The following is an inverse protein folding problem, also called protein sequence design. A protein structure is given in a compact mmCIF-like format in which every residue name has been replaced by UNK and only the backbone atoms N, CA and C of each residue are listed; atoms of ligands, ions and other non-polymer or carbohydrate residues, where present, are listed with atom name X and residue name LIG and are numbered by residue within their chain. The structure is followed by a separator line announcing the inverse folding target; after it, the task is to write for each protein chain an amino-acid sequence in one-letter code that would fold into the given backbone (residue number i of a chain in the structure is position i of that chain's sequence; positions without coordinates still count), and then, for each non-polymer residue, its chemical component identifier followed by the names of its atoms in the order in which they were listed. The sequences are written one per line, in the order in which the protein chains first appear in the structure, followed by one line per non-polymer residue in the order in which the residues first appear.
data_IF_269113476080
#
_entry.id   IF_269113476080
#
_cell.length_a   1.000
_cell.length_b   1.000
_cell.length_c   1.000
_cell.angle_alpha   90.00
_cell.angle_beta   90.00
_cell.angle_gamma   90.00
#
_symmetry.space_group_name_H-M   'P 1'
#
loop_
_entity.id
_entity.type
_entity.pdbx_description
1 polymer ?
#
# COMPACT_ATOMS: atom_id res chain seq x y z
N UNK A 1 -14.40 12.27 -0.76
CA UNK A 1 -14.08 11.20 0.49
C UNK A 1 -12.30 11.29 0.24
N UNK A 2 -11.55 11.32 1.63
CA UNK A 2 -10.41 11.55 0.87
C UNK A 2 -10.01 9.70 0.85
N UNK A 3 -10.35 9.20 1.77
CA UNK A 3 -9.94 7.64 2.51
C UNK A 3 -10.14 6.51 0.77
N UNK A 4 -11.42 6.85 0.28
CA UNK A 4 -11.65 6.25 -0.61
C UNK A 4 -10.79 6.37 -2.49
N UNK A 5 -10.80 7.36 -1.62
CA UNK A 5 -9.23 8.28 -3.05
C UNK A 5 -7.80 7.59 -2.71
N UNK A 6 -7.50 7.51 -1.63
CA UNK A 6 -6.04 7.10 -0.84
C UNK A 6 -6.32 5.43 -1.10
N UNK A 7 -7.47 4.45 -0.72
CA UNK A 7 -7.56 3.09 -1.03
C UNK A 7 -7.61 2.74 -2.52
N UNK A 8 -7.94 3.47 -3.16
CA UNK A 8 -8.24 3.92 -4.77
C UNK A 8 -6.14 3.40 -5.60
N UNK A 9 -5.98 4.68 -5.36
CA UNK A 9 -4.35 5.00 -5.48
C UNK A 9 -3.66 3.46 -4.70
N UNK A 10 -4.19 3.69 -3.40
CA UNK A 10 -3.10 2.35 -3.32
C UNK A 10 -3.32 1.05 -4.10
N UNK A 11 -4.68 0.43 -4.68
CA UNK A 11 -4.95 -0.98 -5.48
C UNK A 11 -4.16 -0.50 -7.10
N UNK A 12 -4.29 0.76 -7.20
CA UNK A 12 -3.56 0.95 -8.88
C UNK A 12 -2.12 0.86 -8.66
N UNK A 13 -1.85 1.58 -7.32
CA UNK A 13 0.00 1.25 -7.37
C UNK A 13 0.44 -0.05 -6.98
N UNK A 14 -0.70 -0.87 -6.42
CA UNK A 14 -0.28 -2.24 -6.21
C UNK A 14 -0.49 -2.98 -7.42
N UNK A 15 -1.50 -2.64 -8.56
CA UNK A 15 -1.68 -3.05 -9.51
C UNK A 15 -0.54 -3.22 -10.63
N UNK A 16 -0.41 -2.03 -10.81
CA UNK A 16 1.46 -1.48 -11.45
C UNK A 16 2.30 -2.29 -11.01
N UNK A 17 2.98 -2.27 -10.11
CA UNK A 17 3.68 -3.36 -9.02
C UNK A 17 3.72 -4.48 -9.54
N UNK A 18 2.45 -5.24 -9.03
CA UNK A 18 1.92 -6.47 -9.79
C UNK A 18 2.49 -6.80 -11.55
N UNK A 19 2.07 -5.97 -12.24
CA UNK A 19 2.64 -6.34 -14.23
C UNK A 19 4.00 -5.77 -14.11
N UNK A 20 4.52 -5.17 -13.47
CA UNK A 20 6.31 -5.10 -13.12
C UNK A 20 6.57 -6.24 -12.88
N UNK A 21 6.24 -7.01 -12.21
CA UNK A 21 6.65 -8.20 -11.41
C UNK A 21 6.62 -9.47 -12.26
N UNK A 22 5.07 -9.37 -12.69
CA UNK A 22 4.95 -10.97 -13.80
C UNK A 22 5.56 -9.81 -15.15
N UNK A 23 5.68 -9.13 -15.88
CA UNK A 23 6.44 -8.62 -16.80
C UNK A 23 8.02 -9.01 -17.22
N UNK A 24 8.60 -8.94 -15.98
CA UNK A 24 10.30 -9.19 -15.50
C UNK A 24 10.49 -10.58 -14.60
N UNK A 25 9.59 -11.05 -13.83
CA UNK A 25 10.25 -11.78 -13.25
C UNK A 25 10.46 -13.28 -13.98
N UNK A 26 10.36 -13.40 -15.76
CA UNK A 26 11.01 -14.68 -16.41
C UNK A 26 12.39 -13.85 -16.63
N UNK A 27 12.60 -13.15 -16.52
CA UNK A 27 14.05 -12.17 -16.91
C UNK A 27 14.47 -12.70 -14.96
N UNK A 28 13.89 -11.97 -14.22
CA UNK A 28 14.73 -11.41 -12.91
C UNK A 28 13.75 -12.16 -12.07
N UNK A 29 14.11 -13.32 -11.35
CA UNK A 29 13.13 -13.59 -10.35
C UNK A 29 13.38 -13.45 -9.51
N UNK A 30 14.09 -12.60 -8.81
CA UNK A 30 14.45 -11.13 -7.83
C UNK A 30 13.34 -10.38 -7.87
N UNK A 31 13.15 -10.02 -8.55
CA UNK A 31 12.21 -8.62 -8.92
C UNK A 31 10.16 -9.49 -8.41
N UNK A 32 10.39 -10.48 -7.88
CA UNK A 32 8.84 -11.46 -7.54
C UNK A 32 8.86 -10.86 -6.02
N UNK A 33 10.00 -10.45 -5.04
CA UNK A 33 10.36 -10.17 -4.09
C UNK A 33 10.83 -8.73 -3.88
N UNK A 34 11.24 -8.24 -4.67
CA UNK A 34 11.90 -6.84 -4.42
C UNK A 34 11.31 -5.40 -4.49
N UNK A 35 10.18 -5.53 -6.05
CA UNK A 35 8.85 -4.57 -6.22
C UNK A 35 8.05 -4.70 -4.99
N UNK A 36 7.41 -5.89 -4.37
CA UNK A 36 6.25 -5.70 -3.04
C UNK A 36 7.01 -5.45 -1.85
N UNK A 37 8.34 -5.50 -1.68
CA UNK A 37 9.06 -5.09 -0.98
C UNK A 37 9.04 -3.41 -0.58
N UNK A 38 9.62 -3.15 -1.63
CA UNK A 38 9.99 -2.04 -2.34
C UNK A 38 8.39 -0.86 -2.31
N UNK A 39 6.73 -1.58 -2.21
CA UNK A 39 5.83 -1.15 -2.46
C UNK A 39 5.30 -1.10 -1.07
N UNK A 40 5.75 -2.34 0.01
CA UNK A 40 5.29 -2.01 1.42
C UNK A 40 5.90 -1.00 2.22
N UNK A 41 6.69 -0.86 1.89
CA UNK A 41 7.96 0.18 2.34
C UNK A 41 7.93 1.61 2.15
N UNK A 42 7.44 1.91 0.99
CA UNK A 42 6.28 3.41 0.32
C UNK A 42 5.35 3.71 0.69
N UNK A 43 4.38 2.42 0.20
CA UNK A 43 3.43 2.68 1.13
C UNK A 43 2.81 2.52 2.60
N UNK A 44 3.89 2.29 3.01
CA UNK A 44 3.74 2.72 4.51
C UNK A 44 4.35 3.88 4.73
N UNK A 45 5.10 4.68 4.38
CA UNK A 45 5.47 5.98 4.92
C UNK A 45 4.31 6.75 4.65
N UNK A 46 3.79 6.48 3.08
CA UNK A 46 2.75 7.23 2.69
C UNK A 46 1.11 7.23 3.33
N UNK A 47 1.14 5.80 3.85
CA UNK A 47 0.16 5.79 4.79
C UNK A 47 -0.19 6.48 6.31
N UNK A 48 1.65 6.21 6.87
CA UNK A 48 2.05 7.01 8.02
C UNK A 48 1.66 8.61 8.00
N UNK A 49 1.99 9.21 7.27
CA UNK A 49 1.95 10.77 6.94
C UNK A 49 0.32 10.62 6.70
N UNK A 50 -0.68 10.23 6.48
CA UNK A 50 -1.72 10.64 6.50
C UNK A 50 -2.56 9.94 7.62
N UNK A 51 -1.88 9.10 8.70
CA UNK A 51 -2.50 8.98 10.03
C UNK A 51 -1.74 10.42 10.87
N UNK A 52 -0.78 10.89 10.45
CA UNK A 52 0.14 11.94 11.32
C UNK A 52 -0.99 13.76 10.80
N UNK A 53 -1.08 12.94 9.25
CA UNK A 53 -2.16 14.54 9.08
C UNK A 53 -3.55 14.06 9.31
N UNK A 54 -4.39 12.69 9.96
CA UNK A 54 -5.42 13.44 10.36
C UNK A 54 -5.71 13.61 11.99
N UNK A 55 -4.37 13.01 12.60
CA UNK A 55 -4.10 13.52 13.87
C UNK A 55 -3.71 15.27 14.08
N UNK A 56 -2.88 15.43 12.92
CA UNK A 56 -2.74 17.15 12.92
C UNK A 56 -3.60 18.21 12.62
N UNK A 57 -4.05 18.21 11.44
CA UNK A 57 -4.75 18.27 11.25
C UNK A 57 -6.98 18.18 11.00
N UNK A 58 -6.77 17.54 11.42
CA UNK A 58 -8.32 16.79 11.90
C UNK A 58 -9.10 16.32 13.10
N UNK A 59 -7.45 16.85 13.98
CA UNK A 59 -8.03 16.66 15.02
C UNK A 59 -8.31 15.52 15.96
N UNK A 60 -8.33 14.01 15.22
CA UNK A 60 -8.75 13.15 15.99
C UNK A 60 -7.79 12.13 16.96
N UNK A 61 -8.02 11.29 17.49
CA UNK A 61 -7.18 10.62 18.14
C UNK A 61 -6.25 9.82 18.01
N UNK A 62 -5.63 9.17 17.88
CA UNK A 62 -4.59 7.70 17.74
C UNK A 62 -5.41 6.63 17.36
N UNK A 63 -6.51 6.45 18.23
CA UNK A 63 -7.68 5.47 18.31
C UNK A 63 -8.69 5.46 16.99
N UNK A 64 -8.66 6.42 16.39
CA UNK A 64 -9.47 6.67 15.76
C UNK A 64 -8.90 6.37 14.03
N UNK A 65 -7.58 7.21 14.49
CA UNK A 65 -6.93 7.44 12.88
C UNK A 65 -6.30 5.79 12.51
N UNK A 66 -6.30 5.02 14.23
CA UNK A 66 -5.20 3.61 13.71
C UNK A 66 -6.05 2.65 12.25
N UNK A 67 -7.33 2.28 12.81
CA UNK A 67 -7.89 1.26 12.76
C UNK A 67 -8.04 1.76 10.44
N UNK A 68 -8.24 3.21 10.64
CA UNK A 68 -8.26 3.59 8.91
C UNK A 68 -7.02 3.40 8.33
N UNK A 69 -5.77 3.97 9.21
CA UNK A 69 -4.24 3.58 8.36
C UNK A 69 -4.33 2.30 8.38
N UNK A 70 -4.59 1.41 9.09
CA UNK A 70 -4.30 -0.09 8.83
C UNK A 70 -5.16 -0.68 7.92
N UNK A 71 -6.28 0.19 7.85
CA UNK A 71 -7.14 -0.49 6.34
C UNK A 71 -6.33 -0.13 4.94
N UNK A 72 -5.86 1.17 5.12
CA UNK A 72 -5.30 1.90 3.73
C UNK A 72 -4.47 1.22 3.64
N UNK A 73 -3.62 0.52 4.88
CA UNK A 73 -1.91 -0.43 4.40
C UNK A 73 -2.23 -1.13 4.01
N UNK A 74 -2.79 -2.16 4.99
CA UNK A 74 -2.88 -3.56 4.71
C UNK A 74 -3.68 -3.93 3.27
N UNK A 75 -4.93 -3.31 3.40
CA UNK A 75 -5.89 -4.17 2.11
C UNK A 75 -4.99 -4.53 0.82
N UNK A 76 -4.21 -2.87 0.43
CA UNK A 76 -3.58 -2.95 -0.93
C UNK A 76 -2.00 -3.77 -0.85
N UNK A 77 -1.61 -3.75 0.36
CA UNK A 77 -0.42 -4.90 0.42
C UNK A 77 -0.55 -6.20 1.09
N UNK A 78 -2.24 -6.50 1.22
CA UNK A 78 -2.17 -7.80 1.15
C UNK A 78 -2.47 -8.59 -0.05
N UNK A 79 -3.28 -7.16 -0.58
CA UNK A 79 -3.83 -7.73 -2.46
C UNK A 79 -2.34 -8.21 -3.26
N UNK A 80 -1.44 -7.40 -3.00
CA UNK A 80 -0.26 -7.62 -3.80
C UNK A 80 0.65 -8.80 -3.45
N UNK A 81 0.51 -9.04 -2.19
CA UNK A 81 1.38 -10.30 -2.16
C UNK A 81 0.62 -11.33 -2.23
N UNK A 82 -0.93 -11.65 -2.36
CA UNK A 82 -1.75 -12.32 -2.95
C UNK A 82 -1.56 -12.37 -4.24
N UNK A 83 -1.93 -11.86 -5.09
CA UNK A 83 -1.53 -11.66 -6.58
C UNK A 83 -0.06 -12.37 -6.76
N UNK A 84 0.75 -11.92 -5.97
CA UNK A 84 2.53 -12.52 -6.48
C UNK A 84 2.82 -14.27 -5.61
N UNK A 85 1.75 -14.67 -5.26
CA UNK A 85 1.94 -16.11 -4.77
C UNK A 85 0.94 -16.95 -5.88
N UNK A 86 0.37 -16.84 -6.81
CA UNK A 86 -0.46 -17.38 -8.14
C UNK A 86 0.39 -17.30 -8.98
#
# INVERSE_FOLDING_TARGET
MRTLLFLLCGYLLAGACYLLVRLFSAIYPAVAMLFPALFTLMWFAVSLTNLIAGMTQAGYSFGEELPLFLLIFMLPVATLYWLGKV
#
